data_IF_644260624446
#
_entry.id   IF_644260624446
#
_cell.length_a   1.000
_cell.length_b   1.000
_cell.length_c   1.000
_cell.angle_alpha   90.00
_cell.angle_beta   90.00
_cell.angle_gamma   90.00
#
_symmetry.space_group_name_H-M   'P 1'
#
loop_
_entity.id
_entity.type
_entity.pdbx_description
1 polymer ?
#
# COMPACT_ATOMS: atom_id res chain seq x y z
N UNK A 1 3.36 -7.74 2.19
CA UNK A 1 2.13 -8.08 2.83
C UNK A 1 0.32 -7.88 2.21
N UNK A 2 -0.54 -8.45 2.57
CA UNK A 2 -1.64 -8.24 2.34
C UNK A 2 -2.36 -6.93 3.11
N UNK A 3 -3.13 -5.97 2.61
CA UNK A 3 -3.45 -4.45 3.08
C UNK A 3 -4.58 -5.14 4.64
N UNK A 4 -5.33 -6.48 4.42
CA UNK A 4 -5.92 -6.69 5.80
C UNK A 4 -5.11 -7.08 6.76
N UNK A 5 -4.04 -8.22 6.78
CA UNK A 5 -3.23 -8.68 7.62
C UNK A 5 -2.45 -7.19 7.84
N UNK A 6 -1.85 -6.13 7.13
CA UNK A 6 -1.26 -5.37 7.70
C UNK A 6 -2.36 -4.21 8.98
N UNK A 7 -3.34 -4.43 8.22
CA UNK A 7 -4.44 -3.07 9.47
C UNK A 7 -4.68 -4.36 10.71
N UNK A 8 -4.54 -5.61 10.76
CA UNK A 8 -5.20 -6.37 11.31
C UNK A 8 -3.95 -6.29 12.66
N UNK A 9 -2.68 -5.84 12.26
CA UNK A 9 -1.50 -5.97 12.65
C UNK A 9 -1.11 -4.78 13.65
N UNK A 10 -1.58 -3.90 12.59
CA UNK A 10 -1.61 -2.18 13.02
C UNK A 10 -2.37 -1.48 14.06
N UNK A 11 -1.54 -1.06 14.66
CA UNK A 11 -2.18 0.19 16.27
C UNK A 11 -3.14 0.82 15.87
N UNK A 12 -3.70 1.60 16.60
CA UNK A 12 -5.31 2.41 16.47
C UNK A 12 -4.52 3.52 15.54
N UNK A 13 -2.98 4.01 15.91
CA UNK A 13 -2.08 5.19 15.50
C UNK A 13 -1.69 4.91 13.69
N UNK A 14 -1.29 3.97 13.87
CA UNK A 14 -0.53 3.34 12.49
C UNK A 14 -1.33 3.40 11.65
N UNK A 15 -2.76 2.69 11.56
CA UNK A 15 -4.12 2.69 11.10
C UNK A 15 -4.42 4.30 10.28
N UNK A 16 -4.21 4.82 11.64
CA UNK A 16 -4.95 6.28 11.15
C UNK A 16 -3.75 7.47 10.38
N UNK A 17 -2.49 6.77 10.94
CA UNK A 17 -1.82 7.76 9.86
C UNK A 17 -1.67 6.91 8.43
N UNK A 18 -2.01 5.60 7.65
CA UNK A 18 -2.15 5.06 6.97
C UNK A 18 -3.16 5.95 6.29
N UNK A 19 -4.00 6.21 6.68
CA UNK A 19 -5.35 6.80 6.09
C UNK A 19 -5.20 8.24 5.61
N UNK A 20 -4.85 9.23 6.97
CA UNK A 20 -3.91 10.23 6.68
C UNK A 20 -3.23 10.73 5.60
N UNK A 21 -2.04 9.82 5.55
CA UNK A 21 -1.14 9.69 4.14
C UNK A 21 -1.73 9.60 2.55
N UNK A 22 -2.74 8.89 2.74
CA UNK A 22 -3.61 8.39 1.69
C UNK A 22 -4.83 9.06 1.46
N UNK A 23 -5.12 10.60 2.29
CA UNK A 23 -6.44 11.15 1.53
C UNK A 23 -7.65 10.43 1.69
N UNK A 24 -7.56 9.53 3.02
CA UNK A 24 -8.66 8.66 3.33
C UNK A 24 -8.97 8.24 4.81
N UNK A 25 -9.84 7.47 4.89
CA UNK A 25 -10.56 7.45 6.35
C UNK A 25 -9.67 5.54 6.56
N UNK A 26 -10.11 5.41 7.53
CA UNK A 26 -9.54 3.96 8.01
C UNK A 26 -10.66 2.60 7.92
N UNK A 27 -12.16 3.42 7.30
CA UNK A 27 -13.06 2.68 6.99
C UNK A 27 -12.92 2.34 5.40
N UNK A 28 -12.06 3.30 4.67
CA UNK A 28 -12.12 3.23 3.69
C UNK A 28 -11.06 2.22 3.02
N UNK A 29 -10.00 2.11 4.28
CA UNK A 29 -8.53 1.02 4.37
C UNK A 29 -9.37 -0.34 4.18
N UNK A 30 -10.36 -0.49 5.21
CA UNK A 30 -10.86 -1.89 5.68
C UNK A 30 -12.03 -2.33 4.35
N UNK A 31 -12.79 -1.05 3.22
CA UNK A 31 -13.24 -1.20 2.09
C UNK A 31 -11.98 -2.23 1.29
N UNK A 32 -11.07 -1.72 0.98
CA UNK A 32 -10.03 -2.04 -0.08
C UNK A 32 -9.33 -3.43 0.21
N UNK A 33 -9.27 -3.62 1.99
CA UNK A 33 -8.65 -4.68 2.23
C UNK A 33 -9.82 -5.84 2.10
N UNK A 34 -11.13 -5.73 2.32
CA UNK A 34 -12.53 -6.39 1.82
C UNK A 34 -12.62 -6.74 0.48
N UNK A 35 -11.85 -6.06 -0.54
CA UNK A 35 -11.63 -6.24 -1.92
C UNK A 35 -13.03 -5.67 -2.75
N UNK A 36 -14.06 -4.78 -1.51
CA UNK A 36 -15.46 -4.28 -1.66
C UNK A 36 -15.21 -2.94 -2.94
N UNK A 37 -13.94 -2.68 -2.77
CA UNK A 37 -13.54 -1.32 -3.51
C UNK A 37 -11.86 -2.14 -4.14
N UNK A 38 -11.42 -1.47 -5.48
CA UNK A 38 -9.89 -1.08 -5.85
C UNK A 38 -9.92 0.36 -5.44
N UNK A 39 -8.14 0.51 -5.40
CA UNK A 39 -7.53 1.84 -5.22
C UNK A 39 -7.13 2.30 -6.75
N UNK A 40 -6.93 3.81 -7.37
CA UNK A 40 -6.37 3.77 -8.26
C UNK A 40 -5.07 3.17 -7.87
N UNK A 41 -4.58 3.44 -9.26
CA UNK A 41 -3.14 3.18 -9.38
C UNK A 41 -2.26 3.90 -8.28
N UNK A 42 -2.21 5.26 -8.65
CA UNK A 42 -1.63 6.55 -7.75
C UNK A 42 -1.93 6.14 -5.93
N UNK A 43 -3.38 5.90 -5.46
CA UNK A 43 -3.44 5.73 -4.65
C UNK A 43 -2.78 3.95 -3.62
N UNK A 44 -2.64 3.25 -4.90
CA UNK A 44 -1.91 1.94 -4.50
C UNK A 44 -0.25 2.14 -4.34
N UNK A 45 0.10 2.96 -5.19
CA UNK A 45 1.63 3.38 -4.86
C UNK A 45 1.69 4.36 -3.79
N UNK A 46 0.73 5.09 -3.31
CA UNK A 46 1.04 5.41 -1.93
C UNK A 46 1.24 5.01 -0.79
N UNK A 47 -0.11 3.91 -0.82
CA UNK A 47 -0.14 3.10 0.44
C UNK A 47 1.03 1.99 0.38
N UNK A 48 1.57 1.74 -0.71
CA UNK A 48 3.13 0.95 -0.66
C UNK A 48 4.24 1.58 -0.16
N UNK A 49 4.32 2.88 -0.63
CA UNK A 49 5.33 3.79 -0.26
C UNK A 49 5.36 4.23 1.26
N UNK A 50 4.14 4.44 1.96
CA UNK A 50 3.74 4.87 3.40
C UNK A 50 3.95 2.93 4.18
N UNK A 51 3.22 2.00 3.70
CA UNK A 51 3.59 0.82 4.54
C UNK A 51 5.15 0.40 4.22
N UNK A 52 5.75 0.78 3.79
CA UNK A 52 7.45 0.53 3.69
C UNK A 52 7.85 1.35 4.73
N UNK A 53 7.56 2.90 4.63
CA UNK A 53 8.08 3.46 5.47
C UNK A 53 7.81 3.05 7.03
N UNK A 54 6.56 2.49 7.17
CA UNK A 54 6.17 1.98 8.57
C UNK A 54 6.97 0.88 8.82
N UNK A 55 7.12 0.09 7.44
CA UNK A 55 7.94 -1.18 7.86
C UNK A 55 9.46 -1.35 8.69
N UNK A 56 9.89 0.32 8.31
CA UNK A 56 10.81 0.10 8.62
C UNK A 56 11.39 0.99 10.17
N UNK A 57 9.89 1.45 10.15
CA UNK A 57 9.99 2.14 11.82
C UNK A 57 9.78 0.96 12.84
N UNK A 58 8.54 -0.52 12.32
CA UNK A 58 8.17 -1.41 12.96
C UNK A 58 9.00 -2.18 12.79
N UNK A 59 10.45 -2.17 12.99
CA UNK A 59 11.37 -3.29 13.05
C UNK A 59 11.03 -4.83 11.89
N UNK A 60 9.81 -4.58 11.55
CA UNK A 60 9.49 -5.73 10.20
C UNK A 60 8.18 -6.33 10.68
N UNK A 61 7.41 -5.91 12.41
CA UNK A 61 6.28 -6.40 12.64
C UNK A 61 5.68 -6.07 11.07
N UNK A 62 5.12 -4.35 10.64
CA UNK A 62 4.23 -4.21 9.72
C UNK A 62 5.40 -4.16 8.42
N UNK A 63 4.79 -5.14 7.34
CA UNK A 63 5.78 -5.42 6.25
C UNK A 63 4.86 -4.71 5.20
N UNK A 64 5.53 -3.90 3.76
CA UNK A 64 5.12 -3.43 2.79
C UNK A 64 3.96 -4.08 2.30
N UNK A 65 3.13 -2.99 1.80
CA UNK A 65 1.78 -3.22 1.15
C UNK A 65 1.74 -3.05 -0.56
N UNK A 66 2.15 -4.37 -0.94
CA UNK A 66 2.50 -4.43 -2.38
C UNK A 66 1.28 -3.85 -3.01
N UNK A 67 1.29 -2.96 -3.75
CA UNK A 67 0.84 -1.99 -4.57
C UNK A 67 -0.33 -2.87 -6.02
N UNK A 68 0.17 -3.87 -5.89
CA UNK A 68 -0.10 -4.79 -6.97
C UNK A 68 -1.36 -5.59 -6.26
N UNK A 69 -1.76 -5.21 -5.13
CA UNK A 69 -2.40 -6.35 -4.71
C UNK A 69 -3.83 -5.72 -4.32
N UNK A 70 -3.67 -4.15 -4.57
CA UNK A 70 -4.56 -2.86 -4.01
C UNK A 70 -5.34 -3.09 -5.50
N UNK A 71 -5.23 -2.72 -6.44
CA UNK A 71 -5.39 -2.57 -7.52
C UNK A 71 -6.88 -3.88 -8.35
N UNK A 72 -7.92 -3.56 -9.26
CA UNK A 72 -8.14 -4.32 -10.20
C UNK A 72 -7.31 -5.60 -11.29
N UNK A 73 -6.53 -4.45 -12.04
CA UNK A 73 -5.53 -4.73 -12.88
C UNK A 73 -3.92 -4.27 -12.65
N UNK A 74 -3.61 -5.16 -12.11
CA UNK A 74 -2.29 -4.93 -11.38
C UNK A 74 -0.94 -4.59 -12.78
N UNK A 75 -1.26 -5.32 -14.06
CA UNK A 75 -0.93 -5.01 -15.79
C UNK A 75 -0.16 -3.04 -15.79
N UNK A 76 -0.94 -2.57 -14.95
CA UNK A 76 -1.10 -1.12 -15.11
C UNK A 76 0.55 -0.50 -14.81
N UNK A 77 1.15 -1.52 -13.53
CA UNK A 77 2.28 -0.94 -13.34
C UNK A 77 3.50 -1.48 -14.28
N UNK A 78 3.56 -2.34 -14.90
CA UNK A 78 4.51 -3.35 -16.11
C UNK A 78 5.09 -2.09 -15.89
N UNK A 79 4.47 -1.24 -17.21
CA UNK A 79 5.50 0.23 -17.58
C UNK A 79 6.24 1.14 -16.74
N UNK A 80 6.14 1.57 -15.59
CA UNK A 80 6.27 1.88 -14.51
C UNK A 80 7.66 1.24 -13.66
N UNK A 81 7.88 -0.24 -14.03
CA UNK A 81 8.63 -0.72 -13.15
C UNK A 81 9.40 -1.27 -14.27
N UNK A 82 9.39 -1.03 -15.82
CA UNK A 82 10.54 -1.01 -16.91
C UNK A 82 10.88 -0.13 -16.55
N UNK A 83 10.49 1.31 -16.50
CA UNK A 83 11.18 2.65 -16.42
C UNK A 83 11.77 2.57 -15.01
N UNK A 84 11.68 2.20 -13.76
CA UNK A 84 12.19 1.75 -12.91
C UNK A 84 13.37 0.93 -12.93
N UNK A 85 13.41 -0.21 -13.75
CA UNK A 85 14.55 -0.89 -13.52
C UNK A 85 15.54 -0.42 -14.54
N UNK A 86 15.23 0.13 -15.70
CA UNK A 86 16.44 0.85 -16.56
C UNK A 86 16.98 1.67 -16.04
N UNK A 87 16.17 2.89 -15.42
CA UNK A 87 17.11 4.18 -14.60
C UNK A 87 18.18 3.58 -13.01
N UNK A 88 18.01 2.21 -12.61
CA UNK A 88 18.63 2.09 -11.68
C UNK A 88 19.33 0.33 -12.36
N UNK A 89 19.65 0.26 -13.94
CA UNK A 89 20.16 -0.64 -14.26
C UNK A 89 21.74 0.14 -14.47
N UNK A 90 21.44 1.64 -14.59
CA UNK A 90 22.66 2.02 -15.28
C UNK A 90 23.47 2.49 -14.37
#
# INVERSE_FOLDING_TARGET
>A
MELREFLRQASKRERSELATACNGSVSYLYQLAGKHRYASALLAIRIEQVSRKMSSSTHGRLQCVPRESLVRSPEVFNNVDAILNEEYAS
#
